data_IF_524554859501
#
_entry.id   IF_524554859501
#
_cell.length_a   1.000
_cell.length_b   1.000
_cell.length_c   1.000
_cell.angle_alpha   90.00
_cell.angle_beta   90.00
_cell.angle_gamma   90.00
#
_symmetry.space_group_name_H-M   'P 1'
#
loop_
_entity.id
_entity.type
_entity.pdbx_description
1 polymer ?
#
# COMPACT_ATOMS: atom_id res chain seq x y z
N UNK A 1 -27.43 0.64 -8.17
CA UNK A 1 -26.94 -1.30 -8.97
C UNK A 1 -26.28 -1.70 -7.91
N UNK A 2 -25.95 -2.76 -7.06
CA UNK A 2 -25.02 -3.06 -6.55
C UNK A 2 -24.07 -4.16 -7.24
N UNK A 3 -23.17 -3.85 -8.24
CA UNK A 3 -22.06 -4.76 -9.16
C UNK A 3 -22.02 -5.71 -7.83
N UNK A 4 -21.85 -7.15 -8.40
CA UNK A 4 -21.97 -8.22 -7.70
C UNK A 4 -20.33 -8.40 -7.18
N UNK A 5 -19.75 -7.43 -6.65
CA UNK A 5 -18.84 -7.63 -6.05
C UNK A 5 -18.64 -8.07 -4.40
N UNK A 6 -18.49 -9.63 -4.01
CA UNK A 6 -18.45 -9.78 -2.52
C UNK A 6 -17.45 -9.87 -1.94
N UNK A 7 -17.21 -8.46 -1.06
CA UNK A 7 -16.04 -8.22 -0.44
C UNK A 7 -16.91 -8.51 1.14
N UNK A 8 -15.59 -9.79 1.35
CA UNK A 8 -15.83 -9.44 3.34
C UNK A 8 -14.63 -8.38 3.78
N UNK A 9 -14.96 -8.49 5.04
CA UNK A 9 -13.87 -7.74 6.39
C UNK A 9 -13.43 -8.87 6.92
N UNK A 10 -12.22 -9.35 7.26
CA UNK A 10 -11.80 -10.22 7.51
C UNK A 10 -11.11 -9.34 9.22
N UNK A 11 -10.72 -9.79 10.47
CA UNK A 11 -9.58 -9.30 11.27
C UNK A 11 -8.68 -10.22 11.10
N UNK A 12 -7.21 -9.40 11.47
CA UNK A 12 -6.16 -10.05 10.92
C UNK A 12 -5.78 -11.46 11.22
N UNK A 13 -6.64 -12.29 12.35
CA UNK A 13 -6.69 -13.45 13.04
C UNK A 13 -6.98 -14.39 11.85
N UNK A 14 -8.05 -13.90 11.13
CA UNK A 14 -9.01 -14.13 10.05
C UNK A 14 -8.43 -14.58 8.91
N UNK A 15 -7.89 -13.58 8.44
CA UNK A 15 -6.49 -13.93 7.24
C UNK A 15 -6.55 -15.18 6.99
N UNK A 16 -5.91 -15.66 6.00
CA UNK A 16 -5.07 -16.98 5.55
C UNK A 16 -3.79 -16.16 4.79
N UNK A 17 -2.88 -16.22 5.77
CA UNK A 17 -1.80 -15.30 4.94
C UNK A 17 -0.85 -15.45 3.89
N UNK A 18 -1.17 -16.71 3.94
CA UNK A 18 -0.10 -17.62 2.32
C UNK A 18 -1.12 -17.12 1.33
N UNK A 19 -2.76 -17.30 1.06
CA UNK A 19 -3.49 -16.61 -0.20
C UNK A 19 -3.84 -15.20 0.16
N UNK A 20 -3.09 -14.45 1.34
CA UNK A 20 -2.71 -13.15 0.92
C UNK A 20 -1.70 -12.70 0.37
N UNK A 21 -0.24 -13.10 0.81
CA UNK A 21 0.95 -12.74 0.63
C UNK A 21 0.79 -13.33 -1.33
N UNK A 22 -0.01 -14.35 -1.67
CA UNK A 22 0.12 -15.05 -3.42
C UNK A 22 -0.37 -13.80 -3.84
N UNK A 23 -1.82 -13.26 -3.34
CA UNK A 23 -2.48 -12.54 -4.01
C UNK A 23 -1.50 -10.82 -4.40
N UNK A 24 -0.81 -10.95 -3.24
CA UNK A 24 -0.11 -9.28 -3.44
C UNK A 24 0.99 -9.70 -4.48
N UNK A 25 1.95 -10.87 -3.85
CA UNK A 25 3.06 -11.26 -5.23
C UNK A 25 2.55 -11.08 -6.15
N UNK A 26 1.31 -11.64 -6.67
CA UNK A 26 0.99 -11.48 -8.36
C UNK A 26 0.46 -10.30 -8.75
N UNK A 27 0.12 -9.77 -8.12
CA UNK A 27 -0.54 -7.92 -8.28
C UNK A 27 0.82 -7.52 -9.14
N UNK A 28 0.00 -6.69 -10.21
CA UNK A 28 0.71 -5.87 -11.24
C UNK A 28 1.32 -4.35 -10.13
N UNK A 29 0.33 -4.48 -9.27
CA UNK A 29 0.73 -3.07 -8.19
C UNK A 29 1.34 -3.60 -7.57
N UNK A 30 1.97 -4.88 -6.75
CA UNK A 30 2.38 -5.54 -6.24
C UNK A 30 3.67 -4.48 -5.23
N UNK A 31 3.59 -4.39 -3.75
CA UNK A 31 4.56 -3.28 -3.36
C UNK A 31 4.76 -4.49 -1.70
N UNK A 32 5.51 -3.69 -1.39
CA UNK A 32 6.49 -4.19 0.06
C UNK A 32 5.23 -4.08 1.01
N UNK A 33 4.44 -3.14 1.25
CA UNK A 33 3.62 -2.20 1.69
C UNK A 33 2.24 -3.09 2.17
N UNK A 34 2.34 -4.03 0.89
CA UNK A 34 1.11 -5.22 0.87
C UNK A 34 1.10 -6.69 1.98
N UNK A 35 2.49 -6.94 2.07
CA UNK A 35 2.80 -8.33 2.37
C UNK A 35 2.72 -8.27 3.74
N UNK A 36 2.06 -9.54 4.32
CA UNK A 36 1.73 -9.61 6.09
C UNK A 36 2.91 -8.99 7.00
N UNK A 37 3.93 -9.30 6.34
CA UNK A 37 5.35 -9.44 7.39
C UNK A 37 5.46 -7.93 7.74
N UNK A 38 5.35 -6.90 6.49
CA UNK A 38 5.91 -5.49 6.45
C UNK A 38 4.61 -5.08 7.27
N UNK A 39 3.03 -5.87 6.82
CA UNK A 39 1.88 -4.95 7.99
C UNK A 39 1.73 -5.20 9.00
N UNK A 40 2.52 -6.45 9.81
CA UNK A 40 2.57 -6.81 11.23
C UNK A 40 3.58 -6.12 11.59
N UNK A 41 4.94 -5.91 10.96
CA UNK A 41 5.99 -5.28 11.50
C UNK A 41 5.79 -3.32 12.08
N UNK A 42 5.26 -2.75 10.72
CA UNK A 42 4.92 -1.31 11.14
C UNK A 42 3.06 -1.20 11.79
N UNK A 43 2.78 -2.02 12.09
CA UNK A 43 1.49 -1.94 13.02
C UNK A 43 1.49 -2.44 14.11
N UNK A 44 2.34 -3.33 14.27
CA UNK A 44 2.49 -4.61 15.57
C UNK A 44 1.30 -5.21 15.22
N UNK A 45 0.88 -6.11 14.11
CA UNK A 45 -0.22 -6.68 13.83
C UNK A 45 -1.96 -6.14 14.05
N UNK A 46 -1.56 -4.56 14.12
CA UNK A 46 -2.99 -3.73 14.35
C UNK A 46 -3.73 -3.39 12.74
N UNK A 47 -3.96 -4.24 11.89
CA UNK A 47 -4.32 -4.05 10.50
C UNK A 47 -5.57 -5.52 10.54
N UNK A 48 -6.42 -5.05 9.58
CA UNK A 48 -7.56 -6.10 8.82
C UNK A 48 -7.44 -5.79 8.04
N UNK A 49 -8.31 -6.88 6.99
CA UNK A 49 -8.42 -6.45 5.73
C UNK A 49 -9.66 -6.66 4.94
N UNK A 50 -9.99 -5.76 3.80
CA UNK A 50 -10.72 -6.01 2.70
C UNK A 50 -10.02 -7.33 1.81
N UNK A 51 -11.14 -8.60 1.44
CA UNK A 51 -10.74 -9.05 0.27
C UNK A 51 -12.27 -9.98 -0.51
N UNK A 52 -12.09 -9.34 -1.55
CA UNK A 52 -13.05 -9.98 -2.57
C UNK A 52 -12.99 -11.59 -3.11
N UNK A 53 -14.02 -12.42 -2.97
CA UNK A 53 -13.98 -13.08 -3.00
C UNK A 53 -13.72 -14.20 -2.37
N UNK A 54 -12.32 -15.08 -2.85
CA UNK A 54 -11.37 -15.85 -2.67
C UNK A 54 -10.16 -15.70 -2.72
N UNK A 55 -9.88 -14.37 -1.89
CA UNK A 55 -8.39 -13.91 -2.30
C UNK A 55 -8.52 -13.33 -3.88
N UNK A 56 -9.23 -12.87 -4.54
CA UNK A 56 -9.28 -12.45 -5.64
C UNK A 56 -9.02 -10.96 -6.15
N UNK A 57 -8.65 -10.06 -4.60
CA UNK A 57 -8.40 -9.10 -4.09
C UNK A 57 -8.26 -8.69 -3.03
N UNK A 58 -7.07 -8.28 -2.47
CA UNK A 58 -7.44 -7.57 -1.25
C UNK A 58 -6.58 -6.12 -0.76
N UNK A 59 -7.24 -5.68 -0.22
CA UNK A 59 -6.75 -4.09 0.63
C UNK A 59 -6.56 -4.06 2.08
N UNK A 60 -5.49 -4.01 2.76
CA UNK A 60 -5.05 -4.02 4.21
C UNK A 60 -5.98 -2.43 5.03
N UNK A 61 -6.52 -2.68 5.73
CA UNK A 61 -6.70 -1.68 6.90
C UNK A 61 -5.95 -1.17 8.15
N UNK A 62 -5.19 -0.69 8.27
CA UNK A 62 -4.34 -0.32 9.04
C UNK A 62 -4.71 0.91 9.81
N UNK A 63 -5.14 0.48 10.90
CA UNK A 63 -5.74 0.90 12.22
C UNK A 63 -5.31 1.36 13.37
N UNK A 64 -5.61 2.56 13.56
CA UNK A 64 -5.20 3.08 15.58
C UNK A 64 -6.52 3.74 16.23
N UNK A 65 -6.52 3.54 17.45
CA UNK A 65 -7.98 3.70 18.51
C UNK A 65 -7.13 4.98 19.25
N UNK A 66 -8.21 5.91 18.96
CA UNK A 66 -7.87 7.30 20.59
C UNK A 66 -9.28 7.39 20.42
N UNK A 67 -9.60 7.53 21.83
CA UNK A 67 -10.59 8.06 22.36
C UNK A 67 -11.91 6.91 22.43
N UNK A 68 -11.98 5.42 21.88
CA UNK A 68 -12.60 5.05 22.73
C UNK A 68 -13.04 4.19 20.70
N UNK A 69 -12.20 5.77 19.50
CA UNK A 69 -12.77 5.28 18.41
C UNK A 69 -11.56 4.78 17.83
N UNK A 70 -11.70 3.99 16.78
CA UNK A 70 -11.01 3.16 15.53
C UNK A 70 -11.27 4.30 14.33
N UNK A 71 -10.28 4.48 13.55
CA UNK A 71 -9.99 4.95 12.64
C UNK A 71 -8.52 4.32 11.41
N UNK A 72 -8.58 4.43 10.26
CA UNK A 72 -7.63 4.05 9.52
C UNK A 72 -6.22 5.35 8.90
N UNK A 73 -5.49 4.88 9.16
CA UNK A 73 -4.19 5.83 8.99
C UNK A 73 -2.89 4.97 8.47
N UNK A 74 -2.59 6.20 7.83
CA UNK A 74 -0.84 5.38 6.69
C UNK A 74 -0.10 4.83 8.34
N UNK A 75 0.51 4.15 8.15
CA UNK A 75 1.64 3.74 9.10
C UNK A 75 2.56 4.15 9.23
N UNK A 76 4.13 4.07 9.17
CA UNK A 76 5.04 5.22 9.74
C UNK A 76 5.83 4.39 8.42
N UNK A 77 6.57 4.89 7.50
CA UNK A 77 7.16 4.25 6.72
C UNK A 77 6.61 3.34 5.26
N UNK A 78 5.19 3.90 5.56
CA UNK A 78 4.91 3.24 4.41
C UNK A 78 3.92 4.57 3.48
N UNK A 79 4.69 4.47 2.15
CA UNK A 79 4.57 5.21 1.51
C UNK A 79 2.71 5.31 0.53
N UNK A 80 2.48 3.99 0.47
CA UNK A 80 1.27 3.54 0.08
C UNK A 80 0.48 2.32 -0.15
N UNK A 81 -0.33 2.13 0.04
CA UNK A 81 -1.29 0.64 0.47
C UNK A 81 -2.49 0.70 -0.56
N UNK A 82 -3.65 0.38 -0.13
CA UNK A 82 -4.88 0.08 -1.63
C UNK A 82 -4.97 -1.22 -1.83
N UNK A 83 -5.98 -1.20 -2.93
CA UNK A 83 -6.33 -2.66 -3.12
C UNK A 83 -5.23 -3.55 -4.29
N UNK A 84 -4.60 -4.54 -3.55
CA UNK A 84 -3.90 -5.42 -4.63
C UNK A 84 -4.24 -6.30 -5.39
N UNK A 85 -4.48 -6.13 -6.46
CA UNK A 85 -5.08 -7.43 -7.04
C UNK A 85 -4.43 -8.29 -8.83
N UNK A 86 -3.95 -9.10 -8.43
CA UNK A 86 -3.17 -10.05 -10.33
C UNK A 86 -4.41 -9.42 -11.43
N UNK A 87 -5.67 -8.90 -11.40
CA UNK A 87 -6.27 -8.38 -12.41
C UNK A 87 -6.33 -6.99 -11.70
N UNK A 88 -6.96 -6.15 -13.35
CA UNK A 88 -6.85 -4.50 -13.73
C UNK A 88 -8.18 -4.30 -12.40
N UNK A 89 -7.72 -3.30 -11.70
CA UNK A 89 -8.62 -2.70 -10.51
C UNK A 89 -9.66 -1.55 -11.60
N UNK A 90 -10.47 -1.89 -11.68
CA UNK A 90 -11.43 -0.71 -12.06
C UNK A 90 -12.34 0.11 -11.41
N UNK A 91 -12.89 1.57 -12.12
CA UNK A 91 -13.52 2.72 -10.58
C UNK A 91 -14.05 1.85 -9.89
N UNK A 92 -15.26 1.02 -10.52
CA UNK A 92 -16.36 0.04 -9.56
C UNK A 92 -15.63 -0.79 -8.81
N UNK A 93 -14.66 -1.50 -8.85
CA UNK A 93 -14.04 -2.10 -8.17
C UNK A 93 -13.50 -1.50 -6.88
N UNK A 94 -12.87 -0.47 -7.07
CA UNK A 94 -12.06 0.81 -6.23
C UNK A 94 -13.50 1.31 -5.35
N UNK A 95 -14.25 1.60 -5.85
CA UNK A 95 -15.91 2.12 -5.05
C UNK A 95 -16.38 1.20 -4.53
N UNK A 96 -16.71 -0.30 -4.60
CA UNK A 96 -16.93 -1.08 -3.58
C UNK A 96 -16.19 -1.35 -2.70
N UNK A 97 -14.70 -1.45 -2.77
CA UNK A 97 -13.91 -1.32 -1.56
C UNK A 97 -13.97 -0.50 -0.20
N UNK A 98 -14.14 1.48 -1.00
CA UNK A 98 -14.30 2.34 -0.05
C UNK A 98 -15.75 2.24 0.35
N UNK A 99 -16.68 2.07 -0.48
CA UNK A 99 -17.84 1.79 -0.01
C UNK A 99 -17.88 0.60 1.49
N UNK A 100 -17.13 -0.27 1.23
CA UNK A 100 -17.38 -1.77 2.23
C UNK A 100 -16.60 -0.89 3.48
N UNK A 101 -14.99 -0.19 3.62
CA UNK A 101 -14.59 0.28 4.19
C UNK A 101 -15.30 1.32 5.33
N UNK A 102 -15.94 2.32 4.64
CA UNK A 102 -16.61 3.37 5.39
C UNK A 102 -17.81 3.05 5.72
N UNK A 103 -18.29 1.62 5.76
CA UNK A 103 -19.12 0.91 6.74
C UNK A 103 -18.12 0.59 7.89
N UNK A 104 -17.16 0.14 8.17
CA UNK A 104 -16.15 -0.47 9.32
C UNK A 104 -15.81 1.11 10.22
N UNK A 105 -14.86 1.85 9.21
CA UNK A 105 -14.33 2.78 9.88
C UNK A 105 -15.11 4.49 9.16
N UNK A 106 -15.55 4.89 10.71
CA UNK A 106 -16.41 6.27 10.25
C UNK A 106 -14.63 7.52 9.45
N UNK A 107 -13.42 7.19 9.93
CA UNK A 107 -12.27 8.07 9.66
C UNK A 107 -11.64 7.01 8.97
N UNK A 108 -10.99 7.58 7.85
CA UNK A 108 -9.75 6.87 7.12
C UNK A 108 -9.00 8.22 6.53
N UNK A 109 -7.80 7.95 6.51
CA UNK A 109 -6.44 9.00 5.99
C UNK A 109 -5.79 7.92 5.30
N UNK A 110 -5.71 7.69 4.08
CA UNK A 110 -4.67 6.32 3.86
C UNK A 110 -4.33 6.99 2.25
N UNK A 111 -3.41 6.58 1.74
CA UNK A 111 -2.72 6.74 0.19
C UNK A 111 -2.89 5.44 -0.30
N UNK A 112 -3.84 5.57 -1.52
CA UNK A 112 -3.73 4.38 -2.56
C UNK A 112 -2.50 4.65 -3.13
N UNK A 113 -2.44 3.44 -3.75
CA UNK A 113 -1.43 3.17 -4.65
C UNK A 113 -1.54 3.34 -5.97
N UNK A 114 -0.34 3.54 -7.18
CA UNK A 114 -0.62 3.66 -8.38
C UNK A 114 -1.83 3.06 -9.18
N UNK A 115 -2.25 1.38 -8.60
CA UNK A 115 -3.04 0.79 -9.21
C UNK A 115 -4.51 1.20 -8.96
N UNK A 116 -5.07 1.93 -7.91
CA UNK A 116 -6.00 2.08 -7.72
C UNK A 116 -6.81 3.70 -8.21
N UNK A 117 -6.60 3.94 -9.26
CA UNK A 117 -7.18 5.13 -9.97
C UNK A 117 -8.51 5.43 -9.75
N UNK A 118 -8.74 6.69 -9.50
CA UNK A 118 -10.36 6.79 -9.16
C UNK A 118 -10.64 8.04 -9.69
N UNK A 119 -12.13 8.39 -10.24
CA UNK A 119 -11.94 10.14 -10.65
C UNK A 119 -12.41 11.02 -9.47
N UNK A 120 -13.07 10.48 -8.23
CA UNK A 120 -13.22 11.40 -7.16
C UNK A 120 -11.77 11.42 -6.15
N UNK A 121 -11.12 10.46 -6.25
CA UNK A 121 -9.92 10.71 -5.33
C UNK A 121 -9.05 12.09 -6.11
N UNK A 122 -8.55 11.96 -4.97
CA UNK A 122 -7.34 13.51 -4.92
C UNK A 122 -5.92 12.30 -5.21
N UNK A 123 -5.23 12.74 -6.41
CA UNK A 123 -3.92 12.42 -7.00
C UNK A 123 -2.77 13.18 -6.33
N UNK A 124 -1.89 12.51 -5.86
CA UNK A 124 -0.23 12.71 -5.15
C UNK A 124 1.02 12.55 -6.29
N UNK A 125 1.55 13.65 -6.24
CA UNK A 125 2.90 12.87 -7.27
C UNK A 125 4.10 12.07 -6.63
N UNK A 126 3.97 10.61 -6.91
CA UNK A 126 5.26 9.78 -6.23
C UNK A 126 6.43 9.50 -7.18
N UNK A 127 7.37 9.96 -6.78
CA UNK A 127 8.49 9.86 -7.36
C UNK A 127 9.23 8.65 -7.32
N UNK A 128 9.57 7.66 -8.04
CA UNK A 128 10.12 5.95 -8.38
C UNK A 128 11.46 6.51 -9.07
N UNK A 129 12.26 5.97 -7.94
CA UNK A 129 13.71 5.40 -9.07
C UNK A 129 13.39 3.92 -9.67
N UNK A 130 13.54 3.71 -10.92
CA UNK A 130 13.92 2.23 -10.91
C UNK A 130 15.35 1.69 -10.62
N UNK A 131 15.79 0.85 -10.29
CA UNK A 131 16.64 0.02 -9.79
C UNK A 131 17.24 -0.91 -11.20
N UNK A 132 16.46 -0.88 -12.01
CA UNK A 132 17.14 -1.90 -13.15
C UNK A 132 18.55 -1.69 -14.12
N UNK A 133 18.92 -0.45 -13.93
CA UNK A 133 20.38 0.14 -14.48
C UNK A 133 21.11 0.10 -13.42
N UNK A 134 22.70 -0.53 -13.95
CA UNK A 134 23.74 -0.69 -13.47
C UNK A 134 23.92 0.92 -12.33
N UNK A 135 24.85 0.30 -11.21
CA UNK A 135 25.40 1.64 -10.22
C UNK A 135 26.16 2.59 -11.08
N UNK A 136 27.20 2.56 -11.97
CA UNK A 136 27.67 3.28 -12.45
C UNK A 136 27.17 4.66 -13.40
N UNK A 137 25.50 3.37 -14.32
CA UNK A 137 24.58 4.53 -14.98
C UNK A 137 23.38 5.05 -14.18
N UNK A 138 23.40 5.03 -13.13
CA UNK A 138 21.95 5.33 -12.35
C UNK A 138 23.22 6.86 -11.75
N UNK A 139 24.50 6.33 -11.41
CA UNK A 139 25.29 7.38 -10.25
C UNK A 139 26.02 9.03 -11.81
N UNK A 140 25.66 8.12 -13.00
CA UNK A 140 26.04 9.32 -14.31
C UNK A 140 25.06 10.41 -14.26
N UNK A 141 23.85 10.22 -13.88
CA UNK A 141 22.63 10.50 -13.72
C UNK A 141 22.19 11.72 -12.63
N UNK A 142 23.36 11.62 -11.76
CA UNK A 142 23.04 12.31 -10.61
C UNK A 142 22.95 13.49 -10.24
N UNK A 143 22.70 14.30 -9.84
CA UNK A 143 22.53 16.03 -10.17
C UNK A 143 23.63 15.69 -9.16
N UNK A 144 24.36 17.58 -9.23
CA UNK A 144 25.49 18.12 -9.01
C UNK A 144 25.57 18.03 -7.21
N UNK A 145 24.17 18.58 -6.62
CA UNK A 145 24.26 18.47 -5.19
C UNK A 145 24.22 17.56 -5.03
N UNK A 146 23.66 16.67 -5.19
CA UNK A 146 23.98 15.28 -4.61
C UNK A 146 25.51 14.34 -5.14
N UNK A 147 26.08 14.94 -5.96
CA UNK A 147 27.51 13.95 -6.10
C UNK A 147 28.49 15.14 -5.01
N UNK A 148 28.12 16.58 -4.48
CA UNK A 148 28.67 17.10 -3.81
C UNK A 148 28.17 16.44 -2.41
N UNK A 149 27.36 16.17 -2.10
CA UNK A 149 26.90 15.88 -0.49
C UNK A 149 26.99 14.16 -0.61
N UNK A 150 27.19 13.19 -1.46
CA UNK A 150 27.83 11.84 -1.76
C UNK A 150 29.59 12.00 -0.69
N UNK A 151 30.67 13.18 -1.53
CA UNK A 151 31.46 13.52 -1.91
C UNK A 151 31.77 13.72 -0.09
N UNK A 152 30.95 14.65 0.05
CA UNK A 152 31.31 15.15 1.24
C UNK A 152 30.64 13.82 2.59
N UNK A 153 30.10 13.20 2.42
CA UNK A 153 29.69 11.79 3.38
C UNK A 153 30.53 10.82 3.16
N UNK A 154 31.55 10.32 2.16
CA UNK A 154 32.68 9.37 2.45
C UNK A 154 33.92 10.00 2.84
N UNK A 155 33.83 11.65 2.66
CA UNK A 155 35.41 12.19 3.50
C UNK A 155 34.99 11.84 5.08
N UNK A 156 34.01 12.05 5.76
CA UNK A 156 33.27 11.76 7.23
C UNK A 156 33.14 10.52 7.41
N UNK A 157 33.32 9.72 6.34
CA UNK A 157 33.70 8.11 7.04
C UNK A 157 32.15 7.54 7.26
N UNK A 158 30.82 8.16 6.44
CA UNK A 158 30.00 7.54 6.23
C UNK A 158 29.30 7.00 5.24
N UNK A 159 30.11 6.67 4.41
CA UNK A 159 29.86 5.25 3.19
C UNK A 159 31.18 4.92 3.18
#
# INVERSE_FOLDING_TARGET
>A
MTNGFHIRYLQRQEIDIARWDDCVGRSANSLIYGFHFYLDAMTAGQWDALVLDDYQAVMPLTWRRKGGVSYLCQPAFTQQTGIFSPSAITPGLTDAYLQTLIRHYRFAEIFLNHGNAHPTLRTQVNLVLPLSDSYPVLESRYKKDLVRNLRLAAGAGLV
#
